data_IF_555547497458
#
_entry.id   IF_555547497458
#
_cell.length_a   1.000
_cell.length_b   1.000
_cell.length_c   1.000
_cell.angle_alpha   90.00
_cell.angle_beta   90.00
_cell.angle_gamma   90.00
#
_symmetry.space_group_name_H-M   'P 1'
#
loop_
_entity.id
_entity.type
_entity.pdbx_description
1 polymer ?
#
# COMPACT_ATOMS: atom_id res chain seq x y z
N UNK A 1 9.41 -10.80 -4.64
CA UNK A 1 8.70 -10.22 -3.84
C UNK A 1 7.57 -9.58 -4.22
N UNK A 2 6.22 -9.94 -4.22
CA UNK A 2 4.73 -8.86 -4.88
C UNK A 2 4.55 -8.19 -3.88
N UNK A 3 3.47 -7.33 -4.38
CA UNK A 3 2.81 -6.57 -3.52
C UNK A 3 1.26 -6.38 -4.10
N UNK A 4 -0.04 -7.23 -4.03
CA UNK A 4 -1.07 -7.17 -4.42
C UNK A 4 -2.52 -6.54 -3.52
N UNK A 5 -2.94 -6.75 -4.09
CA UNK A 5 -4.56 -5.80 -3.12
C UNK A 5 -5.71 -7.01 -3.81
N UNK A 6 -6.18 -7.46 -2.80
CA UNK A 6 -8.01 -8.38 -3.44
C UNK A 6 -8.69 -7.17 -3.85
N UNK A 7 -8.91 -5.94 -3.34
CA UNK A 7 -10.03 -4.83 -3.87
C UNK A 7 -9.86 -4.26 -4.94
N UNK A 8 -8.68 -4.02 -5.71
CA UNK A 8 -7.83 -3.67 -6.70
C UNK A 8 -7.02 -4.14 -7.88
N UNK A 9 -6.94 -4.49 -9.19
CA UNK A 9 -5.55 -4.89 -9.35
C UNK A 9 -4.72 -3.54 -9.95
N UNK A 10 -3.00 -3.99 -10.30
CA UNK A 10 -2.44 -2.81 -10.67
C UNK A 10 -2.83 -2.25 -11.75
N UNK A 11 -2.68 -0.82 -11.76
CA UNK A 11 -3.14 0.45 -12.91
C UNK A 11 -4.62 0.39 -12.64
N UNK A 12 -5.37 -0.36 -12.52
CA UNK A 12 -6.58 -0.18 -11.78
C UNK A 12 -7.06 0.72 -11.23
N UNK A 13 -8.27 1.65 -10.74
CA UNK A 13 -9.21 2.13 -10.09
C UNK A 13 -8.89 1.63 -9.00
N UNK A 14 -8.87 2.80 -7.67
CA UNK A 14 -8.89 2.39 -6.56
C UNK A 14 -10.59 2.67 -6.39
N UNK A 15 -11.28 1.71 -5.61
CA UNK A 15 -12.65 1.88 -4.91
C UNK A 15 -12.83 2.81 -3.98
N UNK A 16 -13.91 3.08 -4.19
CA UNK A 16 -14.44 4.51 -3.29
C UNK A 16 -14.26 4.38 -1.94
N UNK A 17 -14.21 3.46 -1.53
CA UNK A 17 -14.52 3.24 0.00
C UNK A 17 -12.69 3.33 0.34
N UNK A 18 -12.11 3.30 -0.51
CA UNK A 18 -10.55 3.88 0.10
C UNK A 18 -10.32 5.04 -0.02
N UNK A 19 -10.73 6.25 -0.76
CA UNK A 19 -10.41 7.40 -1.16
C UNK A 19 -11.13 8.46 0.11
N UNK A 20 -11.01 9.42 -0.23
CA UNK A 20 -11.71 11.06 0.23
C UNK A 20 -13.52 11.12 0.00
N UNK A 21 -14.02 10.36 -1.04
CA UNK A 21 -15.16 10.27 -0.99
C UNK A 21 -15.88 9.18 -0.86
N UNK A 22 -15.26 8.06 0.25
CA UNK A 22 -15.93 7.07 0.58
C UNK A 22 -15.28 7.23 2.34
N UNK A 23 -14.87 5.83 3.20
CA UNK A 23 -14.23 5.56 4.68
C UNK A 23 -13.05 6.14 4.63
N UNK A 24 -12.16 6.37 3.38
CA UNK A 24 -11.34 6.84 3.97
C UNK A 24 -10.21 6.22 4.93
N UNK A 25 -9.87 4.82 4.40
CA UNK A 25 -9.70 3.39 4.85
C UNK A 25 -8.38 3.10 4.34
N UNK A 26 -7.44 2.19 4.65
CA UNK A 26 -6.46 1.27 4.12
C UNK A 26 -7.40 0.16 3.14
N UNK A 27 -6.78 -0.12 1.83
CA UNK A 27 -6.93 -1.40 1.62
C UNK A 27 -6.23 -2.52 2.19
N UNK A 28 -6.41 -3.71 1.92
CA UNK A 28 -5.85 -4.90 2.27
C UNK A 28 -4.36 -4.84 1.24
N UNK A 29 -3.52 -5.08 1.55
CA UNK A 29 -1.81 -5.69 1.28
C UNK A 29 -1.32 -6.93 1.72
N UNK A 30 -1.56 -7.94 0.41
CA UNK A 30 -0.72 -8.75 0.39
C UNK A 30 0.74 -8.76 -0.24
N UNK A 31 1.41 -9.64 0.10
CA UNK A 31 2.71 -9.31 0.83
C UNK A 31 3.36 -10.66 0.22
N UNK A 32 3.69 -11.31 -0.94
CA UNK A 32 4.76 -12.46 -1.08
C UNK A 32 5.81 -12.82 -1.78
N UNK A 33 5.87 -13.81 -1.69
CA UNK A 33 7.74 -13.83 -1.89
C UNK A 33 8.62 -13.00 -1.30
N UNK A 34 8.72 -12.91 0.10
CA UNK A 34 9.57 -12.01 0.89
C UNK A 34 10.47 -12.80 0.87
N UNK A 35 11.79 -11.76 0.83
CA UNK A 35 13.05 -12.77 0.82
C UNK A 35 13.72 -13.37 2.42
N UNK A 36 14.24 -14.18 2.22
CA UNK A 36 14.64 -14.62 3.13
C UNK A 36 15.90 -13.93 3.75
N UNK A 37 15.58 -14.04 5.42
CA UNK A 37 16.75 -13.21 6.18
C UNK A 37 16.15 -11.56 6.35
N UNK A 38 14.60 -11.46 6.04
CA UNK A 38 13.94 -9.97 6.05
C UNK A 38 14.09 -9.68 7.40
N UNK A 39 14.11 -8.68 8.12
CA UNK A 39 13.70 -8.15 9.51
C UNK A 39 12.79 -7.25 9.88
N UNK A 40 12.46 -6.56 8.96
CA UNK A 40 11.09 -5.71 9.24
C UNK A 40 10.80 -5.34 7.41
N UNK A 41 9.26 -4.71 7.56
CA UNK A 41 8.79 -4.22 5.93
C UNK A 41 8.76 -3.02 5.98
N UNK A 42 8.35 -2.02 5.39
CA UNK A 42 8.33 -0.71 5.29
C UNK A 42 7.65 -0.30 3.79
N UNK A 43 6.31 0.91 4.00
CA UNK A 43 5.38 1.18 2.88
C UNK A 43 5.36 2.22 3.03
N UNK A 44 5.46 2.98 1.67
CA UNK A 44 5.53 4.18 1.46
C UNK A 44 4.63 3.63 0.33
N UNK A 45 2.87 4.77 0.18
CA UNK A 45 2.01 5.21 -0.64
C UNK A 45 2.10 6.46 -1.06
N UNK A 46 2.61 6.74 -2.68
CA UNK A 46 2.82 8.19 -3.15
C UNK A 46 1.88 8.34 -3.82
N UNK A 47 1.77 9.42 -3.93
CA UNK A 47 1.07 10.26 -5.66
C UNK A 47 2.25 11.01 -6.12
N UNK A 48 2.81 11.12 -7.51
CA UNK A 48 3.46 11.62 -7.93
C UNK A 48 2.69 12.09 -9.07
N UNK A 49 1.83 13.04 -9.10
CA UNK A 49 0.99 13.63 -10.01
C UNK A 49 -0.43 14.41 -8.66
N UNK A 50 0.26 14.36 -7.77
CA UNK A 50 -0.70 15.42 -6.97
C UNK A 50 0.12 16.96 -7.77
N UNK A 51 -1.16 18.14 -7.37
CA UNK A 51 -1.11 19.06 -8.06
C UNK A 51 0.49 20.26 -7.74
N UNK A 52 1.27 19.84 -6.41
CA UNK A 52 2.31 20.43 -6.16
C UNK A 52 3.61 19.24 -5.74
N UNK A 53 3.77 18.67 -6.57
CA UNK A 53 4.80 17.22 -7.12
C UNK A 53 4.31 16.42 -6.15
N UNK A 54 4.84 15.56 -5.87
CA UNK A 54 4.97 14.36 -5.32
C UNK A 54 3.98 13.99 -3.50
N UNK A 55 2.63 13.47 -3.37
CA UNK A 55 2.34 13.34 -1.97
C UNK A 55 2.80 11.73 -1.27
N UNK A 56 2.87 12.19 -0.33
CA UNK A 56 2.79 10.93 0.93
C UNK A 56 2.00 10.30 1.17
N UNK A 57 0.99 9.80 0.83
CA UNK A 57 -0.40 9.57 1.31
C UNK A 57 -0.11 8.51 2.70
N UNK A 58 0.77 7.43 2.69
CA UNK A 58 0.68 6.79 3.81
C UNK A 58 2.65 6.38 4.15
N UNK A 59 2.96 6.31 5.25
CA UNK A 59 4.13 5.84 5.64
C UNK A 59 3.58 4.62 6.77
N UNK A 60 4.63 3.80 6.78
CA UNK A 60 4.82 2.70 7.63
C UNK A 60 5.61 2.14 7.87
N UNK A 61 7.07 1.92 9.02
CA UNK A 61 8.25 1.29 8.95
C UNK A 61 8.21 0.54 10.21
N UNK A 62 9.28 -0.24 10.24
CA UNK A 62 9.47 -1.30 11.45
C UNK A 62 8.27 -2.46 11.52
N UNK A 63 7.35 -2.38 10.22
CA UNK A 63 6.12 -3.85 10.36
C UNK A 63 7.11 -5.02 10.56
N UNK A 64 6.89 -6.03 11.02
CA UNK A 64 6.89 -7.04 11.41
C UNK A 64 6.81 -7.77 10.12
N UNK A 65 7.35 -9.11 9.88
CA UNK A 65 7.25 -10.03 8.47
C UNK A 65 6.11 -10.49 8.67
N UNK A 66 5.04 -10.13 8.07
CA UNK A 66 3.91 -10.69 7.87
C UNK A 66 3.39 -10.59 6.54
N UNK A 67 2.53 -11.54 5.97
CA UNK A 67 2.54 -11.25 4.50
C UNK A 67 0.56 -10.53 4.18
N UNK A 68 0.35 -10.05 5.18
CA UNK A 68 -0.45 -8.73 5.32
C UNK A 68 -0.38 -7.93 5.69
N UNK A 69 -1.16 -6.38 5.31
CA UNK A 69 -0.70 -5.48 5.74
C UNK A 69 -1.90 -4.80 5.87
#
# INVERSE_FOLDING_TARGET
MEVTSPEFENGNKIPREFTCEGDNINPTLIIEAIPAGTKSLALIVDDPDAPMGTWVHWVSFNIPVVSQI
#
